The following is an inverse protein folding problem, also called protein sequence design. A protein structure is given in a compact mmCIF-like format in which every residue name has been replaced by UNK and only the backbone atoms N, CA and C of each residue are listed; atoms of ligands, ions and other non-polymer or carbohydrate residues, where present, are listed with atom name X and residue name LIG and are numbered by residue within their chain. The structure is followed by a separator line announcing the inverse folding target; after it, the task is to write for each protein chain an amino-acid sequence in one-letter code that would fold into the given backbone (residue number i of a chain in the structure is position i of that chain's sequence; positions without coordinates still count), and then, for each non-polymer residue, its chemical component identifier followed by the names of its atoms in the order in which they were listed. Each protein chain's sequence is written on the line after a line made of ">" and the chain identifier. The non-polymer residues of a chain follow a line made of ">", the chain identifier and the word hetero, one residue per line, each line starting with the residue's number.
data_IF_499351253130
#
_entry.id   IF_499351253130
#
_cell.length_a   1.000
_cell.length_b   1.000
_cell.length_c   1.000
_cell.angle_alpha   90.00
_cell.angle_beta   90.00
_cell.angle_gamma   90.00
#
_symmetry.space_group_name_H-M   'P 1'
#
loop_
_entity.id
_entity.type
_entity.pdbx_description
1 polymer ?
#
# COMPACT_ATOMS: atom_id res chain seq x y z
N UNK A 1 -27.64 25.07 12.62
CA UNK A 1 -26.69 24.26 12.73
C UNK A 1 -26.27 22.95 11.68
N UNK A 2 -25.13 23.32 11.10
CA UNK A 2 -24.79 22.35 10.38
C UNK A 2 -24.04 21.20 11.01
N UNK A 3 -25.04 20.19 11.11
CA UNK A 3 -23.70 18.75 12.08
C UNK A 3 -22.94 18.78 11.09
N UNK A 4 -21.45 18.68 11.36
CA UNK A 4 -20.35 18.27 10.98
C UNK A 4 -20.89 16.63 11.28
N UNK A 5 -20.11 16.11 9.56
CA UNK A 5 -19.91 14.60 10.04
C UNK A 5 -18.65 14.24 10.58
N UNK A 6 -18.54 13.31 11.30
CA UNK A 6 -17.22 13.11 11.83
C UNK A 6 -16.54 12.74 11.01
N UNK A 7 -15.25 12.76 11.39
CA UNK A 7 -13.57 12.14 10.56
C UNK A 7 -13.92 10.71 10.35
N UNK A 8 -13.85 10.27 9.21
CA UNK A 8 -13.65 9.12 9.03
C UNK A 8 -12.34 8.86 7.86
N UNK A 9 -11.30 8.50 8.12
CA UNK A 9 -9.98 8.25 8.39
C UNK A 9 -10.14 6.65 7.72
N UNK A 10 -9.23 6.40 6.56
CA UNK A 10 -9.13 5.30 6.26
C UNK A 10 -7.47 4.90 5.56
N UNK A 11 -6.99 3.73 5.59
CA UNK A 11 -5.44 3.48 5.94
C UNK A 11 -5.41 2.23 5.05
N UNK A 12 -4.52 2.05 4.38
CA UNK A 12 -4.33 0.56 3.89
C UNK A 12 -2.83 0.21 4.29
N UNK A 13 -2.93 -0.91 4.87
CA UNK A 13 -1.50 -1.71 4.95
C UNK A 13 -1.49 -2.39 3.62
N UNK A 14 0.03 -2.20 2.82
CA UNK A 14 0.35 -2.75 1.77
C UNK A 14 0.71 -3.91 1.93
N UNK A 15 0.45 -4.75 2.30
CA UNK A 15 0.86 -6.38 2.48
C UNK A 15 1.15 -7.11 0.98
N UNK A 16 2.24 -7.31 1.22
CA UNK A 16 3.14 -8.40 -0.50
C UNK A 16 2.64 -9.49 -0.56
N UNK A 17 2.88 -10.50 -1.73
CA UNK A 17 2.82 -11.54 -1.87
C UNK A 17 3.99 -12.29 -0.78
N UNK A 18 4.76 -11.80 -0.71
CA UNK A 18 6.19 -13.03 -0.13
C UNK A 18 5.47 -12.84 1.15
N UNK A 19 5.11 -12.15 1.84
CA UNK A 19 4.97 -11.97 3.58
C UNK A 19 3.62 -13.09 4.05
N UNK A 20 2.55 -13.15 3.09
CA UNK A 20 1.42 -13.86 3.17
C UNK A 20 2.45 -15.67 2.83
N UNK A 21 3.34 -15.80 2.08
CA UNK A 21 3.65 -17.25 1.44
C UNK A 21 4.63 -17.51 2.87
N UNK A 22 5.49 -16.00 3.54
CA UNK A 22 6.39 -16.70 4.66
C UNK A 22 5.79 -16.84 6.16
N UNK A 23 4.36 -16.38 6.55
CA UNK A 23 3.69 -16.43 7.47
C UNK A 23 3.20 -17.85 7.27
N UNK A 24 2.49 -18.23 6.03
CA UNK A 24 2.13 -19.53 5.91
C UNK A 24 3.28 -20.75 5.87
N UNK A 25 4.96 -20.75 5.95
CA UNK A 25 5.29 -21.62 5.35
C UNK A 25 5.59 -21.77 4.17
N UNK A 26 4.97 -21.14 3.04
CA UNK A 26 4.89 -21.48 1.69
C UNK A 26 6.23 -21.66 0.73
N UNK A 27 6.78 -22.34 0.45
CA UNK A 27 8.61 -22.49 -0.03
C UNK A 27 8.21 -21.02 -1.19
N UNK A 28 9.63 -20.59 -1.29
CA UNK A 28 9.41 -19.67 -2.10
C UNK A 28 9.21 -18.32 -2.20
N UNK A 29 8.32 -17.85 -0.96
CA UNK A 29 8.77 -16.92 -0.41
C UNK A 29 9.99 -15.30 -0.39
N UNK A 30 10.95 -16.64 -0.48
CA UNK A 30 12.07 -15.46 -0.35
C UNK A 30 12.87 -14.84 -1.51
N UNK A 31 12.07 -15.55 -2.72
CA UNK A 31 11.97 -14.64 -3.86
C UNK A 31 11.48 -13.25 -3.70
N UNK A 32 10.79 -12.81 -2.49
CA UNK A 32 9.91 -11.42 -2.57
C UNK A 32 9.36 -11.52 -4.02
N UNK A 33 8.10 -12.46 -4.17
CA UNK A 33 7.23 -12.33 -5.11
C UNK A 33 6.12 -11.35 -5.03
N UNK A 34 5.62 -10.38 -5.88
CA UNK A 34 4.87 -9.40 -5.45
C UNK A 34 3.51 -9.46 -5.78
N UNK A 35 2.75 -8.44 -5.49
CA UNK A 35 1.09 -7.65 -5.79
C UNK A 35 1.06 -6.43 -6.43
N UNK A 36 2.48 -5.64 -5.92
CA UNK A 36 2.65 -4.11 -5.64
C UNK A 36 2.13 -3.92 -7.15
N UNK A 37 2.77 -4.49 -8.31
CA UNK A 37 2.19 -4.00 -9.52
C UNK A 37 1.04 -4.11 -10.11
N UNK A 38 0.31 -4.70 -9.89
CA UNK A 38 -1.19 -4.86 -9.56
C UNK A 38 -2.00 -4.18 -8.74
N UNK A 39 -1.68 -4.45 -7.64
CA UNK A 39 -2.72 -3.25 -6.65
C UNK A 39 -2.83 -2.15 -6.21
N UNK A 40 -1.11 -1.47 -6.47
CA UNK A 40 -0.82 0.06 -6.54
C UNK A 40 -1.59 0.94 -7.74
N UNK A 41 -1.75 0.36 -9.16
CA UNK A 41 -2.66 1.33 -9.59
C UNK A 41 -4.14 1.29 -9.44
N UNK A 42 -4.30 -0.11 -9.45
CA UNK A 42 -5.79 0.16 -8.99
C UNK A 42 -6.22 0.05 -7.91
N UNK A 43 -5.74 0.65 -6.52
CA UNK A 43 -6.18 1.14 -5.34
C UNK A 43 -5.81 2.86 -5.82
N UNK A 44 -4.69 3.24 -6.48
CA UNK A 44 -4.83 4.77 -6.99
C UNK A 44 -5.88 5.22 -7.89
N UNK A 45 -6.10 4.19 -8.76
CA UNK A 45 -7.64 4.62 -10.03
C UNK A 45 -9.01 4.87 -9.10
N UNK A 46 -8.95 3.75 -8.27
CA UNK A 46 -10.59 3.58 -7.51
C UNK A 46 -10.18 4.85 -6.58
N UNK A 47 -9.07 5.28 -5.96
CA UNK A 47 -9.37 6.31 -4.55
C UNK A 47 -9.40 7.51 -5.37
N UNK A 48 -8.82 8.17 -6.10
CA UNK A 48 -8.79 9.49 -7.55
C UNK A 48 -10.19 9.33 -7.78
N UNK A 49 -10.97 8.84 -9.16
CA UNK A 49 -12.09 8.92 -8.86
C UNK A 49 -13.21 9.05 -7.99
N UNK A 50 -12.62 8.76 -6.55
CA UNK A 50 -13.59 9.54 -5.12
C UNK A 50 -12.63 10.39 -4.67
N UNK A 51 -11.83 11.05 -5.28
CA UNK A 51 -11.21 12.18 -4.64
C UNK A 51 -10.66 11.47 -3.04
N UNK A 52 -10.80 10.62 -2.79
CA UNK A 52 -9.70 10.63 -1.30
C UNK A 52 -8.34 10.58 -1.27
N UNK A 53 -7.74 10.49 -0.16
CA UNK A 53 -6.83 11.03 0.39
C UNK A 53 -6.36 9.76 1.36
N UNK A 54 -5.58 8.98 2.10
CA UNK A 54 -4.94 8.11 2.45
C UNK A 54 -3.74 7.97 3.12
N UNK A 55 -3.69 6.80 4.28
CA UNK A 55 -2.61 7.02 4.58
C UNK A 55 -2.29 5.43 4.09
N UNK A 56 -1.38 5.14 3.24
CA UNK A 56 -0.62 3.72 2.92
C UNK A 56 0.46 3.56 4.06
N UNK A 57 0.25 2.25 4.34
CA UNK A 57 1.37 1.58 5.10
C UNK A 57 2.06 0.88 4.14
N UNK A 58 3.61 0.68 4.36
CA UNK A 58 4.08 -0.08 3.25
C UNK A 58 4.88 -0.83 4.18
N UNK A 59 5.49 -1.84 4.37
CA UNK A 59 6.58 -2.96 5.07
C UNK A 59 8.02 -2.41 4.24
N UNK A 60 8.83 -2.31 5.42
CA UNK A 60 10.33 -1.94 5.06
C UNK A 60 10.86 -2.90 3.96
N UNK A 61 10.85 -3.94 3.86
CA UNK A 61 10.96 -4.64 3.15
C UNK A 61 10.77 -4.56 1.99
N UNK A 62 9.53 -3.92 1.63
CA UNK A 62 9.29 -3.49 0.25
C UNK A 62 10.48 -2.29 -0.17
N UNK A 63 10.06 -1.34 0.70
CA UNK A 63 10.34 -0.02 0.23
C UNK A 63 12.03 -0.46 0.10
N UNK A 64 12.64 -0.78 0.48
CA UNK A 64 14.13 -1.17 0.48
C UNK A 64 14.52 -1.84 -1.35
N UNK A 65 13.49 -2.30 -1.72
CA UNK A 65 13.63 -2.98 -3.16
C UNK A 65 13.51 -2.01 -4.04
N UNK A 66 14.82 -1.82 -4.59
CA UNK A 66 14.90 -0.86 -6.03
C UNK A 66 13.47 -0.68 -7.10
N UNK A 67 13.48 -2.19 -7.12
CA UNK A 67 12.36 -2.29 -8.38
C UNK A 67 10.46 -1.80 -8.05
N UNK A 68 10.81 -1.36 -6.58
CA UNK A 68 9.34 -1.01 -6.44
C UNK A 68 9.31 0.75 -6.43
N UNK A 69 10.84 1.22 -6.51
CA UNK A 69 10.77 2.73 -6.13
C UNK A 69 9.56 3.40 -6.66
N UNK A 70 9.18 3.19 -7.89
CA UNK A 70 8.39 3.85 -9.03
C UNK A 70 6.89 3.83 -8.51
N UNK A 71 6.76 3.04 -8.52
CA UNK A 71 5.51 2.50 -7.86
C UNK A 71 4.82 2.85 -6.41
N UNK A 72 6.34 3.34 -5.26
CA UNK A 72 6.20 3.84 -3.94
C UNK A 72 6.34 5.29 -4.27
N UNK A 73 6.62 5.94 -5.10
CA UNK A 73 6.41 7.25 -5.60
C UNK A 73 5.24 8.02 -6.36
N UNK A 74 4.37 6.76 -7.07
CA UNK A 74 3.03 6.86 -7.47
C UNK A 74 2.28 6.83 -6.00
N UNK A 75 2.65 6.12 -5.02
CA UNK A 75 1.61 6.30 -3.73
C UNK A 75 2.31 7.67 -2.87
N UNK A 76 3.50 8.55 -2.79
CA UNK A 76 3.59 9.18 -2.60
C UNK A 76 3.27 10.55 -2.89
N UNK A 77 2.93 10.68 -4.24
CA UNK A 77 2.16 11.72 -5.19
C UNK A 77 1.32 12.09 -4.53
N UNK A 78 0.26 11.70 -3.97
CA UNK A 78 -1.03 12.06 -3.23
C UNK A 78 -1.08 11.34 -2.01
N UNK A 79 -0.82 10.67 -1.90
CA UNK A 79 -1.01 9.44 -0.37
C UNK A 79 0.08 9.94 0.63
N UNK A 80 -0.50 9.71 2.15
CA UNK A 80 0.62 9.46 3.09
C UNK A 80 1.05 8.03 3.37
N UNK A 81 2.68 7.84 3.61
CA UNK A 81 3.03 6.80 3.43
C UNK A 81 3.46 6.72 5.38
N UNK A 82 2.98 5.53 5.65
CA UNK A 82 3.22 4.96 7.21
C UNK A 82 4.24 4.02 6.94
N UNK A 83 5.15 3.52 8.02
CA UNK A 83 5.67 2.67 8.03
C UNK A 83 5.24 1.37 8.74
N UNK A 84 5.41 0.03 8.07
CA UNK A 84 4.72 -1.56 8.48
C UNK A 84 5.63 -2.29 8.80
N UNK A 85 6.25 -1.85 9.38
CA UNK A 85 7.68 -3.02 10.16
C UNK A 85 8.74 -2.49 8.80
#
# INVERSE_FOLDING_TARGET
>A
MTTEKPIASLSLDLDNKWSYLKTHGDPGWERLPSYLDVVVPRVLDFLESRNLTITVFIVGQDAALDKNRELLRAIAARHEIGNHS
#
